data_IF_830337343760
#
_entry.id   IF_830337343760
#
_cell.length_a   1.000
_cell.length_b   1.000
_cell.length_c   1.000
_cell.angle_alpha   90.00
_cell.angle_beta   90.00
_cell.angle_gamma   90.00
#
_symmetry.space_group_name_H-M   'P 1'
#
loop_
_entity.id
_entity.type
_entity.pdbx_description
1 polymer ?
#
# COMPACT_ATOMS: atom_id res chain seq x y z
N UNK A 1 12.79 -1.53 46.25
CA UNK A 1 11.66 -1.15 46.31
C UNK A 1 10.97 -1.14 44.54
N UNK A 2 10.74 -2.63 44.27
CA UNK A 2 10.57 -2.89 42.46
C UNK A 2 9.65 -1.22 42.08
N UNK A 3 9.50 -1.01 40.90
CA UNK A 3 8.99 0.17 40.14
C UNK A 3 8.34 -0.16 38.52
N UNK A 4 7.39 0.26 38.17
CA UNK A 4 6.62 -0.09 37.12
C UNK A 4 7.69 1.02 35.90
N UNK A 5 8.20 0.77 35.34
CA UNK A 5 8.32 1.63 33.82
C UNK A 5 8.24 1.09 32.44
N UNK A 6 7.71 2.07 31.41
CA UNK A 6 7.33 1.94 30.34
C UNK A 6 8.87 1.40 29.50
N UNK A 7 8.80 0.10 28.20
CA UNK A 7 9.90 0.46 27.68
C UNK A 7 9.28 -0.52 26.34
N UNK A 8 10.06 0.42 25.34
CA UNK A 8 9.80 -0.06 23.98
C UNK A 8 9.88 -2.26 24.01
N UNK A 9 8.49 -2.87 23.74
CA UNK A 9 9.05 -3.86 23.28
C UNK A 9 9.30 -4.28 22.33
N UNK A 10 10.71 -5.18 21.62
CA UNK A 10 11.50 -5.02 20.88
C UNK A 10 10.51 -6.46 19.64
N UNK A 11 9.83 -6.89 20.46
CA UNK A 11 9.08 -7.74 19.07
C UNK A 11 8.03 -7.55 18.56
N UNK A 12 7.09 -6.05 19.16
CA UNK A 12 6.26 -5.48 18.63
C UNK A 12 7.06 -4.26 17.80
N UNK A 13 8.08 -3.82 18.11
CA UNK A 13 8.63 -3.04 17.45
C UNK A 13 9.44 -3.49 15.83
N UNK A 14 9.93 -4.76 15.98
CA UNK A 14 10.27 -5.69 14.88
C UNK A 14 9.44 -6.10 13.85
N UNK A 15 7.82 -6.48 14.43
CA UNK A 15 6.35 -6.73 14.08
C UNK A 15 5.96 -5.55 13.24
N UNK A 16 6.17 -4.43 13.83
CA UNK A 16 6.03 -2.97 13.07
C UNK A 16 6.89 -2.90 11.94
N UNK A 17 8.10 -2.92 11.82
CA UNK A 17 8.96 -2.72 11.00
C UNK A 17 8.93 -3.85 10.14
N UNK A 18 8.32 -4.90 9.90
CA UNK A 18 7.92 -5.77 9.12
C UNK A 18 6.77 -5.59 8.43
N UNK A 19 5.78 -5.35 9.43
CA UNK A 19 4.78 -4.73 8.67
C UNK A 19 4.38 -3.69 7.18
N UNK A 20 5.18 -2.87 7.77
CA UNK A 20 6.24 -1.62 6.91
C UNK A 20 6.46 -2.23 5.40
N UNK A 21 7.27 -2.80 6.12
CA UNK A 21 8.12 -3.28 4.86
C UNK A 21 7.36 -3.90 3.66
N UNK A 22 6.50 -4.91 4.22
CA UNK A 22 5.31 -6.07 3.68
C UNK A 22 4.67 -4.60 2.69
N UNK A 23 4.29 -3.40 3.49
CA UNK A 23 3.20 -2.50 2.61
C UNK A 23 3.99 -1.44 1.45
N UNK A 24 5.04 -1.31 2.35
CA UNK A 24 5.93 -0.32 0.87
C UNK A 24 5.97 -1.50 -0.37
N UNK A 25 6.43 -3.10 0.09
CA UNK A 25 6.52 -3.27 -1.01
C UNK A 25 5.14 -3.63 -2.18
N UNK A 26 4.09 -3.93 -1.50
CA UNK A 26 2.77 -3.69 -2.03
C UNK A 26 2.47 -2.67 -2.81
N UNK A 27 2.71 -1.65 -2.33
CA UNK A 27 2.51 -0.27 -2.81
C UNK A 27 3.47 0.21 -3.68
N UNK A 28 4.52 -0.37 -4.49
CA UNK A 28 5.56 -0.66 -5.17
C UNK A 28 4.45 -1.27 -6.52
N UNK A 29 4.59 -2.34 -6.13
CA UNK A 29 3.75 -3.47 -6.96
C UNK A 29 2.11 -2.64 -7.63
N UNK A 30 1.67 -2.14 -6.65
CA UNK A 30 0.53 -1.41 -6.90
C UNK A 30 0.72 -0.23 -7.93
N UNK A 31 1.63 0.33 -7.78
CA UNK A 31 1.98 1.50 -8.64
C UNK A 31 2.34 1.23 -10.01
N UNK A 32 3.49 0.01 -10.07
CA UNK A 32 3.74 -0.73 -11.14
C UNK A 32 2.23 -1.11 -12.44
N UNK A 33 1.47 -1.67 -11.39
CA UNK A 33 0.31 -2.22 -11.53
C UNK A 33 -0.49 -1.28 -12.72
N UNK A 34 -1.03 0.08 -12.07
CA UNK A 34 -1.31 1.46 -12.34
C UNK A 34 -0.88 1.77 -13.45
N UNK A 35 0.73 1.94 -13.28
CA UNK A 35 1.12 2.36 -14.45
C UNK A 35 1.49 1.51 -15.44
N UNK A 36 1.23 0.66 -15.60
CA UNK A 36 1.00 -0.91 -16.86
C UNK A 36 -0.37 -0.29 -17.31
N UNK A 37 -1.25 -0.32 -16.57
CA UNK A 37 -2.80 -0.15 -17.08
C UNK A 37 -2.95 1.50 -17.47
N UNK A 38 -2.64 2.02 -16.96
CA UNK A 38 -2.36 3.78 -17.52
C UNK A 38 -1.38 3.42 -19.08
N UNK A 39 -0.77 2.38 -19.64
CA UNK A 39 0.32 2.76 -20.99
C UNK A 39 -0.40 1.84 -21.97
N UNK A 40 -1.11 0.24 -21.90
CA UNK A 40 -2.46 -0.04 -22.26
C UNK A 40 -3.42 0.67 -22.63
N UNK A 41 -4.13 1.49 -21.90
CA UNK A 41 -5.13 2.41 -22.26
C UNK A 41 -4.54 3.73 -23.20
N UNK A 42 -3.74 4.12 -22.97
CA UNK A 42 -2.40 5.02 -23.82
C UNK A 42 -2.90 4.19 -24.99
N UNK A 43 -1.57 3.25 -24.95
CA UNK A 43 -1.87 2.65 -26.51
C UNK A 43 -2.84 2.00 -27.22
N UNK A 44 -4.11 1.71 -26.42
CA UNK A 44 -5.40 1.24 -26.71
C UNK A 44 -6.08 2.10 -27.77
N UNK A 45 -6.03 3.09 -26.76
CA UNK A 45 -6.73 4.47 -27.32
C UNK A 45 -6.05 5.38 -28.56
N UNK A 46 -4.73 4.76 -28.52
CA UNK A 46 -4.00 5.47 -29.98
C UNK A 46 -4.08 4.61 -30.81
N UNK A 47 -4.31 3.34 -31.00
CA UNK A 47 -5.11 2.31 -32.30
C UNK A 47 -6.17 2.15 -32.22
N UNK A 48 -7.30 2.41 -31.75
CA UNK A 48 -8.86 2.74 -31.84
C UNK A 48 -8.86 3.90 -32.61
N UNK A 49 -8.10 5.20 -32.33
CA UNK A 49 -8.16 6.50 -33.42
C UNK A 49 -8.06 5.93 -34.61
N UNK A 50 -7.23 4.75 -35.10
CA UNK A 50 -6.45 4.52 -36.19
C UNK A 50 -7.54 3.44 -37.46
N UNK A 51 -8.59 2.61 -36.40
CA UNK A 51 -8.85 1.59 -36.68
C UNK A 51 -10.32 1.35 -37.30
N UNK A 52 -11.17 2.77 -36.45
CA UNK A 52 -12.48 3.34 -37.03
C UNK A 52 -13.10 1.90 -36.26
N UNK A 53 -13.41 1.10 -35.98
CA UNK A 53 -13.88 -0.04 -35.16
C UNK A 53 -14.23 0.00 -33.42
N UNK A 54 -15.47 0.28 -33.07
CA UNK A 54 -15.48 0.94 -32.00
C UNK A 54 -16.34 -0.47 -31.53
N UNK A 55 -14.89 -1.06 -30.67
CA UNK A 55 -14.88 -1.59 -29.24
C UNK A 55 -14.95 -0.89 -28.16
N UNK A 56 -15.59 -1.32 -27.16
CA UNK A 56 -15.46 -0.22 -25.79
C UNK A 56 -14.05 -0.72 -24.89
N UNK A 57 -13.05 -1.03 -25.49
CA UNK A 57 -11.65 -1.15 -24.37
C UNK A 57 -11.43 -0.30 -23.32
N UNK A 58 -12.07 1.24 -23.74
CA UNK A 58 -11.68 1.80 -22.82
C UNK A 58 -12.47 1.77 -21.04
N UNK A 59 -13.37 0.86 -21.02
CA UNK A 59 -14.60 0.78 -19.57
C UNK A 59 -13.34 -0.14 -18.97
N UNK A 60 -12.75 -1.11 -19.71
CA UNK A 60 -12.16 -2.08 -18.77
C UNK A 60 -10.57 -1.48 -18.48
N UNK A 61 -10.27 -0.33 -19.38
CA UNK A 61 -8.75 -0.44 -18.92
C UNK A 61 -8.87 1.16 -17.76
N UNK A 62 -10.27 1.70 -18.06
CA UNK A 62 -10.13 2.80 -16.93
C UNK A 62 -10.51 2.32 -15.87
N UNK A 63 -11.37 1.31 -15.34
CA UNK A 63 -11.55 0.48 -14.33
C UNK A 63 -10.35 0.01 -13.97
N UNK A 64 -9.49 -0.53 -14.49
CA UNK A 64 -8.41 -1.21 -14.09
C UNK A 64 -7.30 0.30 -13.29
N UNK A 65 -7.01 1.33 -14.12
CA UNK A 65 -6.69 2.44 -13.31
C UNK A 65 -6.83 2.99 -11.78
N UNK A 66 -8.53 2.88 -12.40
CA UNK A 66 -9.45 3.53 -10.74
C UNK A 66 -9.18 2.20 -9.66
N UNK A 67 -8.92 0.87 -10.09
CA UNK A 67 -9.00 0.31 -8.84
C UNK A 67 -7.94 -0.07 -8.58
N UNK A 68 -6.21 0.40 -9.37
CA UNK A 68 -5.03 0.71 -8.89
C UNK A 68 -4.83 1.64 -7.90
N UNK A 69 -5.62 2.82 -8.62
CA UNK A 69 -5.49 4.22 -7.63
C UNK A 69 -6.30 3.68 -5.80
N UNK A 70 -7.56 3.57 -6.49
CA UNK A 70 -8.09 2.75 -4.97
C UNK A 70 -7.07 1.97 -3.96
N UNK A 71 -6.83 0.70 -4.89
CA UNK A 71 -5.75 0.00 -4.11
C UNK A 71 -4.53 1.01 -3.39
N UNK A 72 -3.57 1.65 -4.90
CA UNK A 72 -2.38 2.41 -3.68
C UNK A 72 -3.03 3.23 -2.13
N UNK A 73 -4.14 3.99 -2.50
CA UNK A 73 -4.77 4.91 -1.20
C UNK A 73 -5.05 4.22 -0.08
N UNK A 74 -5.65 2.90 -0.21
CA UNK A 74 -5.93 1.72 0.75
C UNK A 74 -4.58 1.46 1.37
N UNK A 75 -3.07 1.35 0.62
CA UNK A 75 -1.98 1.21 0.95
C UNK A 75 -1.28 1.61 1.87
N UNK A 76 -1.35 3.08 1.35
CA UNK A 76 -0.46 4.39 2.28
C UNK A 76 -1.30 4.54 3.59
N UNK A 77 -3.22 4.12 3.40
CA UNK A 77 -3.73 4.23 4.81
C UNK A 77 -3.37 3.11 6.01
N UNK A 78 -2.92 2.08 5.31
CA UNK A 78 -2.42 0.85 6.05
C UNK A 78 -0.86 1.13 6.71
N UNK A 79 -0.03 2.04 5.78
CA UNK A 79 1.54 2.20 6.06
C UNK A 79 0.90 3.23 7.34
N UNK A 80 0.22 4.37 7.22
CA UNK A 80 0.25 5.04 8.63
C UNK A 80 -0.85 4.66 9.58
N UNK A 81 -1.61 4.16 9.40
CA UNK A 81 -2.10 2.62 10.62
C UNK A 81 -0.98 1.95 11.16
N UNK A 82 -0.10 1.03 10.47
CA UNK A 82 0.57 0.39 11.16
C UNK A 82 1.94 1.44 12.05
N UNK A 83 2.54 2.65 10.96
CA UNK A 83 2.47 3.82 11.91
C UNK A 83 2.49 3.90 13.59
N UNK A 84 1.00 4.31 13.37
CA UNK A 84 0.47 4.78 14.63
C UNK A 84 0.37 3.66 15.80
N UNK A 85 0.80 2.32 15.13
CA UNK A 85 1.00 1.45 16.37
C UNK A 85 1.67 1.75 17.38
N UNK A 86 1.28 1.79 18.96
CA UNK A 86 2.31 1.72 19.87
C UNK A 86 2.35 0.52 20.44
N UNK A 87 4.73 0.52 20.21
CA UNK A 87 4.84 -0.79 20.52
C UNK A 87 5.61 -0.74 22.12
N UNK A 88 5.02 0.22 23.00
CA UNK A 88 5.41 0.48 24.44
C UNK A 88 4.83 -0.96 25.13
N UNK A 89 5.15 -1.33 26.18
CA UNK A 89 4.83 -2.54 27.12
C UNK A 89 5.48 -1.84 28.82
N UNK A 90 4.77 -1.94 29.68
CA UNK A 90 4.67 -1.93 31.26
C UNK A 90 5.46 -3.54 31.87
N UNK A 91 6.59 -2.86 32.49
CA UNK A 91 7.43 -4.03 33.00
C UNK A 91 7.69 -3.33 34.39
N UNK A 92 7.59 -4.76 35.48
CA UNK A 92 8.23 -4.47 36.65
C UNK A 92 9.82 -4.73 36.94
N UNK A 93 10.46 -3.35 37.67
CA UNK A 93 11.84 -4.06 37.70
C UNK A 93 12.26 -3.57 39.37
N UNK A 94 12.42 -4.77 40.05
CA UNK A 94 13.14 -4.94 41.17
C UNK A 94 14.16 -4.09 41.27
N UNK A 95 14.78 -3.12 42.25
CA UNK A 95 16.10 -2.10 42.46
C UNK A 95 16.66 -3.61 43.23
#
# INVERSE_FOLDING_TARGET
>A
MGHYVQRTNPQWAEARKRAETALQQALGMANEAGALAARLERMTNASLQGTGVGVPVGVAAHTTTGSAHAATSSIMAAIAATNSVDVTETVYVND
#
